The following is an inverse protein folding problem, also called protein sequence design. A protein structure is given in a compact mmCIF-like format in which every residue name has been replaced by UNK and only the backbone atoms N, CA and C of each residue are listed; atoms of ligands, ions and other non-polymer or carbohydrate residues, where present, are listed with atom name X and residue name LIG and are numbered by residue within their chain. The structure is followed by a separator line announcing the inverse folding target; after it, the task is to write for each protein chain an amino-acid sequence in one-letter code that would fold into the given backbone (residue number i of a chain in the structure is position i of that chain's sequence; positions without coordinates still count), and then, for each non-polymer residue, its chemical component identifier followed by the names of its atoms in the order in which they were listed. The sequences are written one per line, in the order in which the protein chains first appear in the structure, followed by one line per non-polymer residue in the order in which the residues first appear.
data_IF_333360259585
#
_entry.id   IF_333360259585
#
_cell.length_a   1.000
_cell.length_b   1.000
_cell.length_c   1.000
_cell.angle_alpha   90.00
_cell.angle_beta   90.00
_cell.angle_gamma   90.00
#
_symmetry.space_group_name_H-M   'P 1'
#
loop_
_entity.id
_entity.type
_entity.pdbx_description
1 polymer ?
#
# COMPACT_ATOMS: atom_id res chain seq x y z
N UNK A 1 10.32 -28.28 5.06
CA UNK A 1 9.60 -28.72 5.84
C UNK A 1 8.31 -29.92 5.40
N UNK A 2 7.80 -29.87 3.75
CA UNK A 2 6.94 -30.59 3.12
C UNK A 2 7.25 -31.58 3.15
N UNK A 3 8.30 -32.34 3.17
CA UNK A 3 8.89 -33.89 3.13
C UNK A 3 8.47 -34.71 4.28
N UNK A 4 8.66 -33.81 5.52
CA UNK A 4 7.68 -34.06 7.13
C UNK A 4 6.43 -34.73 6.95
N UNK A 5 5.54 -33.90 6.08
CA UNK A 5 3.74 -33.96 6.47
C UNK A 5 3.61 -35.20 5.62
N UNK A 6 4.42 -35.77 4.72
CA UNK A 6 3.87 -37.17 3.42
C UNK A 6 3.31 -38.13 4.37
N UNK A 7 2.15 -38.26 3.67
CA UNK A 7 1.21 -39.56 4.31
C UNK A 7 0.61 -40.23 3.32
N UNK A 8 0.06 -41.34 3.47
CA UNK A 8 -0.53 -42.31 2.33
C UNK A 8 -2.03 -41.15 2.47
N UNK A 9 -2.92 -41.39 1.13
CA UNK A 9 -4.17 -40.65 0.94
C UNK A 9 -3.87 -38.69 2.00
N UNK A 10 -2.92 -38.38 1.76
CA UNK A 10 -3.07 -37.60 1.94
C UNK A 10 -2.10 -36.65 0.75
N UNK A 11 -3.20 -35.17 0.16
CA UNK A 11 -2.77 -34.22 -0.55
C UNK A 11 -2.04 -32.84 0.66
N UNK A 12 -1.28 -32.38 0.21
CA UNK A 12 -0.30 -31.15 0.91
C UNK A 12 -0.48 -29.94 0.03
N UNK A 13 -0.76 -28.63 0.05
CA UNK A 13 -0.65 -27.55 -0.68
C UNK A 13 0.14 -26.30 0.52
N UNK A 14 0.57 -25.76 0.08
CA UNK A 14 1.64 -24.69 0.57
C UNK A 14 1.49 -23.26 0.06
N UNK A 15 1.87 -22.59 0.86
CA UNK A 15 1.96 -20.81 0.12
C UNK A 15 3.37 -20.46 -0.11
N UNK A 16 4.15 -21.66 0.09
CA UNK A 16 5.64 -21.17 0.37
C UNK A 16 6.32 -23.07 0.67
N UNK A 17 7.83 -23.11 -0.08
CA UNK A 17 8.32 -23.87 0.68
C UNK A 17 9.02 -24.18 2.13
N UNK A 18 10.43 -23.67 2.11
CA UNK A 18 10.99 -23.14 3.79
C UNK A 18 11.21 -21.59 3.79
N UNK A 19 10.69 -20.76 2.74
CA UNK A 19 10.61 -19.35 2.63
C UNK A 19 9.48 -18.88 2.90
N UNK A 20 9.30 -17.61 3.29
CA UNK A 20 8.62 -16.53 3.99
C UNK A 20 7.46 -16.55 2.79
N UNK A 21 5.94 -16.62 3.85
CA UNK A 21 4.85 -16.14 3.04
C UNK A 21 4.58 -14.70 3.17
N UNK A 22 3.92 -14.13 1.87
CA UNK A 22 4.10 -12.73 2.08
C UNK A 22 2.40 -12.70 1.75
N UNK A 23 1.59 -11.94 2.61
CA UNK A 23 0.42 -11.51 2.47
C UNK A 23 -0.19 -10.07 2.23
N UNK A 24 -0.78 -9.48 1.46
CA UNK A 24 -1.29 -8.02 1.31
C UNK A 24 -2.46 -8.12 2.70
N UNK A 25 -2.18 -7.22 3.49
CA UNK A 25 -2.65 -7.78 5.10
C UNK A 25 -4.45 -6.28 4.82
N UNK A 26 -3.56 -5.11 4.13
CA UNK A 26 -4.80 -4.45 3.77
C UNK A 26 -5.50 -4.39 2.92
N UNK A 27 -5.24 -5.36 1.61
CA UNK A 27 -6.81 -6.05 0.95
C UNK A 27 -6.95 -7.49 1.70
N UNK A 28 -6.41 -7.84 2.32
CA UNK A 28 -6.42 -9.26 2.68
C UNK A 28 -6.42 -10.43 1.60
N UNK A 29 -5.53 -10.02 0.31
CA UNK A 29 -5.11 -11.23 -0.53
C UNK A 29 -3.83 -11.30 -0.17
N UNK A 30 -3.90 -12.55 -0.98
CA UNK A 30 -2.67 -14.08 -0.81
C UNK A 30 -2.87 -15.48 -0.56
N UNK A 31 -1.99 -15.77 -1.06
CA UNK A 31 -1.81 -17.79 -1.74
C UNK A 31 -3.10 -18.10 -1.62
N UNK A 32 -3.74 -18.28 0.30
CA UNK A 32 -4.68 -18.94 0.77
C UNK A 32 -6.08 -18.76 -0.47
N UNK A 33 -6.48 -17.25 -0.20
CA UNK A 33 -7.37 -16.38 -0.68
C UNK A 33 -7.57 -16.79 -2.15
N UNK A 34 -6.32 -16.42 -3.21
CA UNK A 34 -6.39 -17.12 -4.45
C UNK A 34 -7.01 -18.49 -4.72
N UNK A 35 -6.03 -19.37 -4.12
CA UNK A 35 -6.01 -21.03 -3.84
C UNK A 35 -7.78 -21.10 -3.86
N UNK A 36 -8.64 -20.32 -2.62
CA UNK A 36 -10.01 -20.56 -2.61
C UNK A 36 -10.93 -19.98 -3.49
N UNK A 37 -10.33 -18.96 -4.18
CA UNK A 37 -11.61 -18.36 -5.15
C UNK A 37 -11.02 -19.19 -6.33
N UNK A 38 -9.84 -20.18 -6.47
CA UNK A 38 -9.93 -20.76 -7.76
C UNK A 38 -10.83 -21.96 -7.46
N UNK A 39 -10.77 -22.63 -6.47
CA UNK A 39 -12.00 -23.78 -5.98
C UNK A 39 -12.80 -23.38 -6.16
N UNK A 40 -13.78 -22.04 -5.29
CA UNK A 40 -15.11 -21.43 -5.68
C UNK A 40 -15.49 -21.46 -7.54
N UNK A 41 -14.40 -21.15 -8.36
CA UNK A 41 -14.53 -21.23 -9.84
C UNK A 41 -14.74 -22.68 -9.88
N UNK A 42 -14.99 -23.66 -9.58
CA UNK A 42 -15.12 -24.74 -9.86
C UNK A 42 -13.75 -25.38 -10.83
N UNK A 43 -12.52 -25.33 -10.21
CA UNK A 43 -11.16 -25.48 -10.57
C UNK A 43 -11.08 -26.87 -9.85
N UNK A 44 -10.10 -27.84 -10.16
CA UNK A 44 -9.57 -29.10 -9.71
C UNK A 44 -8.64 -28.11 -8.50
N UNK A 45 -8.14 -28.99 -7.69
CA UNK A 45 -7.02 -28.64 -6.90
C UNK A 45 -5.95 -27.97 -7.32
N UNK A 46 -5.71 -28.85 -8.61
CA UNK A 46 -4.64 -28.78 -9.52
C UNK A 46 -4.52 -27.13 -10.12
N UNK A 47 -5.45 -27.18 -11.04
CA UNK A 47 -5.89 -25.70 -11.54
C UNK A 47 -5.81 -25.02 -10.74
N UNK A 48 -6.15 -24.96 -9.28
CA UNK A 48 -6.61 -24.03 -8.37
C UNK A 48 -5.58 -23.85 -7.92
N UNK A 49 -4.65 -24.43 -7.88
CA UNK A 49 -3.22 -24.26 -7.25
C UNK A 49 -1.79 -23.20 -8.58
N UNK A 50 -2.20 -23.69 -9.50
CA UNK A 50 -1.89 -22.74 -10.65
C UNK A 50 -2.48 -21.52 -10.27
N UNK A 51 -3.98 -21.15 -10.71
CA UNK A 51 -4.21 -20.05 -10.59
C UNK A 51 -3.97 -18.89 -9.07
N UNK A 52 -3.58 -19.65 -8.11
CA UNK A 52 -3.08 -19.15 -6.84
C UNK A 52 -1.50 -18.74 -6.95
N UNK A 53 -0.81 -19.39 -7.79
CA UNK A 53 0.36 -19.23 -7.45
C UNK A 53 0.83 -18.22 -8.92
N UNK A 54 0.19 -17.59 -9.70
CA UNK A 54 0.27 -17.11 -10.55
C UNK A 54 -0.38 -15.75 -9.95
N UNK A 55 -1.41 -15.70 -9.65
CA UNK A 55 -1.27 -14.61 -8.83
C UNK A 55 -1.05 -13.68 -8.15
N UNK A 56 -0.41 -14.86 -7.05
CA UNK A 56 0.75 -14.93 -5.76
C UNK A 56 1.89 -14.28 -6.28
N UNK A 57 2.61 -14.98 -7.74
CA UNK A 57 3.64 -14.39 -8.14
C UNK A 57 3.19 -12.80 -8.69
N UNK A 58 2.21 -12.53 -9.24
CA UNK A 58 2.20 -11.19 -9.58
C UNK A 58 1.98 -9.93 -8.63
N UNK A 59 1.23 -10.46 -7.32
CA UNK A 59 1.36 -10.00 -5.98
C UNK A 59 2.73 -9.76 -5.58
N UNK A 60 3.71 -10.62 -5.23
CA UNK A 60 4.89 -10.41 -4.71
C UNK A 60 5.72 -9.33 -5.96
N UNK A 61 5.67 -9.56 -7.04
CA UNK A 61 6.36 -9.15 -8.15
C UNK A 61 6.26 -7.11 -8.19
N UNK A 62 4.73 -7.17 -8.07
CA UNK A 62 4.06 -6.01 -7.70
C UNK A 62 4.78 -5.34 -6.54
N UNK A 63 5.18 -5.72 -5.68
CA UNK A 63 5.77 -5.32 -4.58
C UNK A 63 6.60 -5.12 -4.27
N UNK A 64 7.32 -5.91 -5.32
CA UNK A 64 9.22 -6.29 -5.06
C UNK A 64 9.59 -6.83 -4.24
N UNK A 65 8.72 -7.52 -3.47
CA UNK A 65 9.31 -8.53 -2.26
C UNK A 65 8.77 -9.94 -2.52
N UNK A 66 9.46 -10.94 -1.96
CA UNK A 66 9.01 -12.45 -1.72
C UNK A 66 8.99 -12.76 -3.12
N UNK A 67 9.85 -12.99 -4.24
CA UNK A 67 10.64 -13.17 -5.31
C UNK A 67 10.90 -14.78 -4.75
N UNK A 68 10.93 -15.41 -3.82
CA UNK A 68 11.78 -16.50 -3.21
C UNK A 68 10.50 -17.37 -2.72
N UNK A 69 8.70 -17.30 -2.24
CA UNK A 69 7.67 -17.36 -2.35
C UNK A 69 7.44 -18.29 -3.12
N UNK A 70 7.73 -19.68 -3.06
CA UNK A 70 7.25 -20.46 -4.11
C UNK A 70 6.30 -21.92 -3.38
N UNK A 71 5.05 -21.62 -4.04
CA UNK A 71 4.34 -22.30 -3.42
C UNK A 71 4.28 -23.99 -4.05
N UNK A 72 3.54 -25.07 -3.10
CA UNK A 72 4.36 -26.11 -3.18
C UNK A 72 3.05 -26.94 -2.98
N UNK A 73 2.93 -28.23 -3.97
CA UNK A 73 1.82 -29.35 -3.50
C UNK A 73 2.64 -30.37 -3.44
N UNK A 74 1.94 -31.51 -3.10
CA UNK A 74 2.02 -33.32 -2.79
C UNK A 74 0.99 -33.60 -2.72
N UNK A 75 0.57 -34.49 -3.86
CA UNK A 75 -0.34 -35.42 -3.38
C UNK A 75 -0.30 -37.12 -3.85
N UNK A 76 0.99 -37.74 -3.60
CA UNK A 76 1.69 -39.16 -3.94
C UNK A 76 1.21 -39.60 -4.65
N UNK A 77 0.99 -38.82 -6.09
CA UNK A 77 1.05 -39.69 -7.50
C UNK A 77 1.88 -39.10 -8.34
N UNK A 78 1.86 -39.27 -9.65
CA UNK A 78 2.80 -38.64 -10.11
C UNK A 78 2.05 -37.22 -11.18
N UNK A 79 3.15 -36.26 -10.94
CA UNK A 79 2.65 -34.81 -11.71
C UNK A 79 0.79 -34.38 -11.11
N UNK A 80 0.63 -34.91 -9.95
CA UNK A 80 -0.65 -34.29 -9.52
C UNK A 80 -1.47 -34.93 -10.35
N UNK A 81 -1.57 -35.90 -10.71
CA UNK A 81 -2.76 -36.69 -10.71
C UNK A 81 -3.90 -36.88 -10.12
N UNK A 82 -3.98 -36.98 -8.82
CA UNK A 82 -4.94 -36.94 -7.94
C UNK A 82 -5.71 -35.39 -7.54
N UNK A 83 -4.84 -34.35 -7.45
CA UNK A 83 -5.25 -33.19 -7.31
C UNK A 83 -6.03 -32.46 -8.58
N UNK A 84 -5.37 -32.97 -10.32
CA UNK A 84 -6.37 -32.86 -11.29
C UNK A 84 -7.79 -33.25 -11.12
N UNK A 85 -8.07 -34.84 -10.09
CA UNK A 85 -9.35 -35.41 -10.16
C UNK A 85 -10.08 -34.72 -8.69
N UNK A 86 -9.52 -34.06 -7.87
CA UNK A 86 -10.15 -33.17 -7.05
C UNK A 86 -10.43 -32.03 -6.80
N UNK A 87 -12.13 -32.22 -6.55
CA UNK A 87 -12.60 -30.86 -6.81
C UNK A 87 -13.52 -31.10 -5.74
N UNK A 88 -14.12 -29.47 -5.32
CA UNK A 88 -14.94 -28.84 -4.01
C UNK A 88 -16.59 -29.51 -4.35
N UNK A 89 -17.26 -30.12 -3.73
CA UNK A 89 -18.71 -30.70 -3.93
C UNK A 89 -18.81 -30.92 -5.43
N UNK A 90 -17.72 -31.22 -6.41
CA UNK A 90 -17.64 -32.46 -7.80
C UNK A 90 -17.61 -31.22 -8.71
N UNK A 91 -17.81 -32.06 -9.88
CA UNK A 91 -17.22 -31.22 -11.52
C UNK A 91 -18.75 -30.82 -11.75
N UNK A 92 -18.99 -28.99 -10.83
CA UNK A 92 -19.82 -28.21 -11.55
C UNK A 92 -19.28 -27.09 -12.07
N UNK A 93 -19.90 -26.39 -13.28
CA UNK A 93 -19.41 -25.57 -13.71
C UNK A 93 -20.64 -23.95 -13.16
N UNK A 94 -20.01 -23.80 -12.26
CA UNK A 94 -21.09 -22.32 -11.65
C UNK A 94 -21.30 -21.87 -12.78
N UNK A 95 -22.33 -21.23 -13.21
CA UNK A 95 -22.53 -20.23 -13.84
C UNK A 95 -21.78 -19.35 -13.52
N UNK A 96 -21.06 -18.30 -14.94
CA UNK A 96 -20.11 -17.19 -14.21
C UNK A 96 -20.49 -16.29 -13.20
N UNK A 97 -20.71 -16.23 -11.89
CA UNK A 97 -20.74 -15.31 -11.43
C UNK A 97 -19.88 -14.98 -10.17
N UNK A 98 -18.58 -14.82 -10.89
CA UNK A 98 -17.61 -14.35 -10.63
C UNK A 98 -17.34 -13.12 -10.51
N UNK A 99 -17.25 -12.50 -9.59
CA UNK A 99 -17.12 -10.60 -9.33
C UNK A 99 -15.46 -10.73 -10.49
N UNK A 100 -15.91 -9.86 -11.31
CA UNK A 100 -15.32 -9.02 -12.08
C UNK A 100 -14.86 -7.70 -12.01
N UNK A 101 -13.51 -7.10 -12.27
CA UNK A 101 -13.59 -5.79 -12.16
C UNK A 101 -12.66 -5.04 -13.34
N UNK A 102 -13.44 -4.36 -14.47
CA UNK A 102 -12.68 -3.79 -15.59
C UNK A 102 -12.32 -2.18 -14.99
N UNK A 103 -10.81 -2.14 -15.84
CA UNK A 103 -10.46 -0.50 -15.64
C UNK A 103 -11.16 -0.04 -16.79
N UNK A 104 -11.55 0.92 -16.56
CA UNK A 104 -12.40 2.03 -17.85
C UNK A 104 -11.45 3.42 -18.47
N UNK A 105 -10.72 3.63 -17.10
CA UNK A 105 -9.48 4.54 -17.10
C UNK A 105 -8.44 4.10 -17.87
N UNK A 106 -7.81 4.23 -18.84
CA UNK A 106 -6.68 3.80 -19.79
C UNK A 106 -5.16 4.57 -18.75
N UNK A 107 -4.28 4.21 -19.04
CA UNK A 107 -2.92 4.25 -19.22
C UNK A 107 -3.14 5.36 -19.92
N UNK A 108 -2.04 6.29 -18.91
CA UNK A 108 -2.28 7.84 -19.51
C UNK A 108 -1.22 8.52 -19.20
N UNK A 109 -0.83 10.45 -19.53
CA UNK A 109 -0.05 10.95 -18.92
C UNK A 109 -0.50 11.76 -17.94
N UNK A 110 -0.25 12.54 -16.85
CA UNK A 110 -1.00 13.52 -15.78
C UNK A 110 -0.02 14.56 -15.49
N UNK A 111 -0.29 15.85 -15.87
CA UNK A 111 0.18 16.44 -14.56
C UNK A 111 -0.02 16.69 -13.38
N UNK A 112 1.16 16.67 -12.35
CA UNK A 112 0.99 17.56 -11.29
C UNK A 112 -0.11 18.63 -11.18
N UNK A 113 -1.28 18.52 -9.98
CA UNK A 113 -2.49 19.61 -10.01
C UNK A 113 -3.47 19.12 -10.81
N UNK A 114 -3.37 18.36 -11.95
CA UNK A 114 -4.43 18.04 -12.86
C UNK A 114 -5.13 16.57 -12.08
N UNK A 115 -6.62 17.17 -12.23
CA UNK A 115 -7.42 15.61 -11.79
C UNK A 115 -7.48 14.68 -13.12
N UNK A 116 -7.40 13.87 -12.82
CA UNK A 116 -7.59 12.28 -13.27
C UNK A 116 -8.61 11.59 -12.67
N UNK A 117 -9.80 11.72 -13.71
CA UNK A 117 -10.97 10.67 -13.71
C UNK A 117 -10.97 9.48 -13.39
N UNK A 118 -11.03 8.64 -13.00
CA UNK A 118 -10.87 7.04 -12.77
C UNK A 118 -12.30 6.59 -12.94
N UNK A 119 -12.21 5.58 -13.38
CA UNK A 119 -13.97 4.79 -13.64
C UNK A 119 -13.38 3.34 -14.21
N UNK A 120 -14.07 2.44 -13.14
CA UNK A 120 -14.19 1.10 -12.98
C UNK A 120 -15.46 0.03 -13.76
N UNK A 121 -15.66 -0.59 -14.15
CA UNK A 121 -16.85 -1.57 -14.45
C UNK A 121 -16.67 -2.75 -13.75
N UNK A 122 -18.32 -3.21 -12.92
CA UNK A 122 -18.29 -4.35 -12.25
C UNK A 122 -19.11 -5.50 -12.23
N UNK A 123 -19.19 -6.75 -13.03
CA UNK A 123 -20.30 -7.25 -13.41
C UNK A 123 -21.13 -7.52 -12.69
N UNK A 124 -21.66 -6.76 -11.24
CA UNK A 124 -22.80 -7.57 -10.84
C UNK A 124 -23.40 -6.51 -10.13
N UNK A 125 -24.60 -6.63 -9.40
CA UNK A 125 -25.22 -5.65 -8.62
C UNK A 125 -25.21 -5.62 -7.23
N UNK A 126 -25.00 -6.62 -6.93
CA UNK A 126 -24.21 -6.99 -5.14
C UNK A 126 -23.19 -6.77 -5.01
N UNK A 127 -22.74 -5.23 -5.16
CA UNK A 127 -21.18 -4.66 -5.07
C UNK A 127 -21.85 -4.18 -3.65
N UNK A 128 -20.85 -3.83 -2.91
CA UNK A 128 -20.72 -4.15 -1.20
C UNK A 128 -20.28 -2.68 -1.27
N UNK A 129 -18.78 -2.47 -2.37
CA UNK A 129 -17.79 -1.16 -2.32
C UNK A 129 -17.08 -1.11 -3.69
N UNK A 130 -16.76 -0.54 -4.14
CA UNK A 130 -15.74 -0.24 -4.95
C UNK A 130 -14.34 0.96 -4.70
N UNK A 131 -12.92 0.35 -5.03
CA UNK A 131 -11.89 1.42 -4.44
C UNK A 131 -11.02 0.92 -5.64
N UNK A 132 -9.82 1.83 -5.78
CA UNK A 132 -8.69 2.20 -6.26
C UNK A 132 -7.73 1.95 -5.04
N UNK A 133 -5.90 1.51 -5.57
CA UNK A 133 -5.19 1.52 -4.70
C UNK A 133 -4.43 2.28 -5.83
N UNK A 134 -3.77 2.98 -5.10
CA UNK A 134 -2.47 3.91 -6.16
C UNK A 134 -1.05 3.64 -5.52
N UNK A 135 -0.70 2.88 -6.51
CA UNK A 135 0.75 2.59 -5.90
C UNK A 135 1.54 4.21 -6.52
N UNK A 136 2.37 4.86 -5.69
CA UNK A 136 3.10 6.24 -6.17
C UNK A 136 4.62 5.20 -6.57
N UNK A 137 5.30 6.22 -7.30
CA UNK A 137 6.80 5.90 -8.07
C UNK A 137 7.74 5.35 -6.79
N UNK A 138 8.71 4.44 -6.63
CA UNK A 138 9.55 4.25 -5.60
C UNK A 138 9.24 4.17 -4.72
N UNK A 139 8.23 3.50 -4.20
CA UNK A 139 7.73 3.00 -3.26
C UNK A 139 9.23 1.97 -1.96
N UNK A 140 9.37 2.78 -1.31
CA UNK A 140 9.60 2.06 0.12
C UNK A 140 9.18 1.15 1.12
N UNK A 141 9.52 0.39 1.19
CA UNK A 141 8.93 -0.96 2.08
C UNK A 141 9.05 -0.24 3.56
N UNK A 142 8.04 0.14 4.06
CA UNK A 142 8.37 0.58 5.57
C UNK A 142 8.34 -1.06 6.08
N UNK A 143 9.24 -1.39 6.93
CA UNK A 143 9.36 -2.67 8.09
C UNK A 143 8.49 -2.27 9.25
N UNK A 144 7.71 -3.46 9.47
CA UNK A 144 7.13 -3.24 10.97
C UNK A 144 8.42 -3.65 12.23
N UNK A 145 7.99 -3.67 13.04
CA UNK A 145 9.14 -4.56 14.24
C UNK A 145 8.78 -6.11 14.12
N UNK A 146 8.45 -6.67 13.40
CA UNK A 146 8.68 -8.45 12.96
C UNK A 146 9.34 -8.50 11.51
N UNK A 147 9.84 -6.85 11.25
CA UNK A 147 10.06 -7.14 9.64
C UNK A 147 8.82 -7.22 8.99
N UNK A 148 7.08 -7.20 8.87
CA UNK A 148 6.75 -7.20 8.29
C UNK A 148 6.54 -5.88 7.10
N UNK A 149 6.20 -5.77 6.12
CA UNK A 149 6.18 -4.55 5.46
C UNK A 149 4.74 -4.22 5.57
N UNK A 150 4.76 -3.48 5.78
CA UNK A 150 3.98 -2.09 6.21
C UNK A 150 3.07 -1.23 4.49
N UNK A 151 2.34 -2.02 3.88
CA UNK A 151 2.10 -1.14 2.65
C UNK A 151 0.52 -0.57 3.09
N UNK A 152 1.09 0.69 3.10
CA UNK A 152 -0.23 1.97 3.42
C UNK A 152 -0.52 2.47 2.48
N UNK A 153 -0.45 2.21 1.02
CA UNK A 153 -1.30 2.68 -0.15
C UNK A 153 -2.58 3.67 0.13
N UNK A 154 -3.00 4.68 -0.68
CA UNK A 154 -4.29 5.33 -0.40
C UNK A 154 -5.12 4.54 -1.38
N UNK A 155 -5.77 4.39 -0.44
CA UNK A 155 -7.66 4.14 -1.25
C UNK A 155 -8.36 4.92 -1.58
N UNK A 156 -9.03 5.07 -2.47
CA UNK A 156 -10.17 5.80 -2.97
C UNK A 156 -11.27 5.46 -3.41
N UNK A 157 -12.05 5.78 -2.31
CA UNK A 157 -13.68 5.14 -3.04
C UNK A 157 -13.76 5.12 -4.34
N UNK A 158 -14.75 4.63 -4.72
CA UNK A 158 -15.61 4.92 -5.93
C UNK A 158 -16.80 5.44 -5.58
N UNK A 159 -17.76 5.74 -6.78
CA UNK A 159 -19.28 6.08 -6.49
C UNK A 159 -19.96 5.38 -7.43
N UNK A 160 -21.46 4.81 -7.52
CA UNK A 160 -22.03 4.06 -8.43
C UNK A 160 -22.40 5.54 -9.25
N UNK A 161 -22.13 5.57 -10.92
CA UNK A 161 -22.62 6.51 -11.70
C UNK A 161 -23.79 5.81 -12.29
N UNK A 162 -24.69 6.85 -13.05
CA UNK A 162 -26.20 6.44 -13.59
C UNK A 162 -26.07 5.61 -14.93
N UNK A 163 -24.44 5.20 -14.92
CA UNK A 163 -24.70 4.14 -16.34
C UNK A 163 -24.39 3.19 -15.32
N UNK A 164 -25.22 1.87 -15.86
CA UNK A 164 -25.42 0.81 -15.30
C UNK A 164 -23.97 0.11 -15.18
N UNK A 165 -23.33 0.04 -13.69
CA UNK A 165 -22.49 -0.98 -13.17
C UNK A 165 -21.27 -0.14 -12.92
N UNK A 166 -21.22 0.93 -13.55
CA UNK A 166 -19.73 2.25 -13.71
C UNK A 166 -19.76 2.57 -12.46
N UNK A 167 -18.48 2.25 -12.53
CA UNK A 167 -18.19 3.10 -10.64
C UNK A 167 -17.01 4.46 -10.79
N UNK A 168 -17.77 5.35 -10.33
CA UNK A 168 -16.11 6.66 -10.75
C UNK A 168 -15.87 7.71 -9.44
N UNK A 169 -14.58 7.91 -9.52
CA UNK A 169 -14.28 9.28 -8.25
C UNK A 169 -13.16 10.26 -9.77
N UNK A 170 -12.72 11.31 -8.81
CA UNK A 170 -11.40 11.79 -9.44
C UNK A 170 -10.44 11.84 -8.55
N UNK A 171 -9.05 11.56 -8.80
CA UNK A 171 -8.17 11.69 -8.20
C UNK A 171 -6.88 12.63 -8.45
N UNK A 172 -6.72 13.54 -7.55
CA UNK A 172 -6.09 14.71 -8.10
C UNK A 172 -4.92 15.19 -6.86
N UNK A 173 -4.41 13.90 -6.55
CA UNK A 173 -3.41 14.04 -5.17
C UNK A 173 -1.76 13.79 -5.77
N UNK A 174 -1.76 13.27 -7.11
CA UNK A 174 -0.50 13.24 -7.68
C UNK A 174 0.63 14.08 -7.31
N UNK A 175 1.79 13.93 -6.49
CA UNK A 175 2.80 14.70 -6.04
C UNK A 175 4.37 14.40 -6.58
N UNK A 176 4.41 13.70 -6.82
CA UNK A 176 5.81 12.93 -7.47
C UNK A 176 5.73 12.78 -8.71
N UNK A 177 6.98 12.72 -9.75
CA UNK A 177 7.06 12.37 -11.23
C UNK A 177 7.47 10.82 -11.03
N UNK A 178 6.87 10.20 -12.12
CA UNK A 178 7.10 9.05 -12.25
C UNK A 178 5.80 7.98 -12.38
N UNK A 179 5.59 6.47 -12.42
CA UNK A 179 5.22 5.83 -12.79
C UNK A 179 4.38 5.22 -12.01
N UNK A 180 2.72 5.76 -11.74
CA UNK A 180 1.58 5.47 -10.96
C UNK A 180 1.10 4.32 -11.42
N UNK A 181 0.97 3.46 -10.39
CA UNK A 181 -0.03 1.88 -10.69
C UNK A 181 -1.17 2.13 -9.81
N UNK A 182 -2.14 2.36 -10.62
CA UNK A 182 -3.92 2.05 -10.21
C UNK A 182 -4.30 0.60 -10.57
N UNK A 183 -4.98 0.14 -9.22
CA UNK A 183 -5.44 -0.74 -9.77
C UNK A 183 -6.88 -0.71 -8.51
N UNK A 184 -7.89 -1.21 -9.77
CA UNK A 184 -9.55 -1.13 -9.12
C UNK A 184 -9.75 -2.12 -8.32
N UNK A 185 -10.51 -1.85 -7.41
CA UNK A 185 -11.19 -3.42 -6.75
C UNK A 185 -12.69 -3.33 -6.29
N UNK A 186 -13.04 -4.48 -6.23
CA UNK A 186 -14.72 -4.34 -5.95
C UNK A 186 -14.98 -5.53 -4.81
N UNK A 187 -15.69 -5.34 -4.15
CA UNK A 187 -16.38 -6.31 -3.26
C UNK A 187 -17.42 -6.38 -2.58
N UNK A 188 -17.68 -7.86 -3.15
CA UNK A 188 -19.46 -8.04 -2.94
C UNK A 188 -19.78 -8.33 -1.56
N UNK A 189 -21.59 -8.17 -1.48
CA UNK A 189 -21.95 -8.69 0.07
C UNK A 189 -21.51 -9.75 0.45
N UNK A 190 -20.93 -11.12 -0.25
CA UNK A 190 -20.75 -11.68 0.33
C UNK A 190 -19.04 -11.66 0.90
N UNK A 191 -18.38 -10.92 0.32
CA UNK A 191 -17.10 -10.88 0.69
C UNK A 191 -15.87 -10.98 -0.10
N UNK A 192 -16.24 -11.76 -1.25
CA UNK A 192 -15.58 -12.23 -2.58
C UNK A 192 -14.98 -10.67 -3.10
N UNK A 193 -13.70 -10.55 -3.36
CA UNK A 193 -12.81 -9.32 -3.56
C UNK A 193 -12.48 -9.74 -5.44
N UNK A 194 -12.34 -8.98 -5.90
CA UNK A 194 -11.56 -8.75 -7.38
C UNK A 194 -11.08 -7.61 -7.73
N UNK A 195 -10.19 -7.87 -8.65
CA UNK A 195 -9.17 -6.76 -8.97
C UNK A 195 -8.95 -6.54 -10.43
N UNK A 196 -9.27 -5.34 -10.98
CA UNK A 196 -8.80 -5.32 -12.46
C UNK A 196 -7.20 -5.56 -12.55
N UNK A 197 -7.12 -5.44 -13.88
CA UNK A 197 -5.17 -5.20 -14.31
C UNK A 197 -5.08 -3.89 -14.04
N UNK A 198 -3.87 -3.75 -13.57
CA UNK A 198 -2.99 -2.41 -13.28
C UNK A 198 -3.42 -1.25 -14.57
N UNK A 199 -3.50 -0.12 -14.29
CA UNK A 199 -3.18 0.94 -15.04
C UNK A 199 -1.92 1.37 -15.21
N UNK A 200 -1.03 2.00 -15.74
CA UNK A 200 0.24 3.18 -14.99
C UNK A 200 -0.54 4.42 -16.03
N UNK A 201 -0.46 5.50 -14.85
CA UNK A 201 -0.09 7.10 -14.95
C UNK A 201 0.90 7.64 -15.01
N UNK A 202 2.05 8.18 -16.01
CA UNK A 202 3.06 8.43 -15.87
C UNK A 202 2.73 10.05 -15.45
N UNK A 203 3.42 10.31 -14.37
CA UNK A 203 2.58 12.16 -13.48
C UNK A 203 4.62 13.00 -14.35
N UNK A 204 3.81 14.03 -14.69
CA UNK A 204 5.06 14.37 -14.82
C UNK A 204 4.90 16.37 -14.07
N UNK A 205 6.02 17.22 -13.89
CA UNK A 205 5.88 18.10 -13.39
C UNK A 205 5.73 18.52 -12.18
N UNK A 206 6.06 16.95 -11.83
CA UNK A 206 6.17 17.34 -9.81
C UNK A 206 7.63 16.94 -9.02
N UNK A 207 7.33 16.97 -7.83
CA UNK A 207 8.90 16.66 -6.92
C UNK A 207 9.66 14.92 -7.36
N UNK A 208 10.83 14.95 -7.50
CA UNK A 208 11.24 13.64 -7.83
C UNK A 208 11.44 13.20 -6.56
N UNK A 209 10.65 11.74 -6.52
CA UNK A 209 10.97 10.76 -5.44
C UNK A 209 12.19 10.91 -4.59
N UNK A 210 12.34 10.58 -3.45
CA UNK A 210 13.84 10.94 -3.25
C UNK A 210 14.40 9.09 -3.13
N UNK A 211 14.72 8.70 -3.29
CA UNK A 211 15.98 6.75 -2.92
C UNK A 211 15.90 6.42 -1.74
N UNK A 212 15.86 7.05 -0.33
CA UNK A 212 15.82 7.07 0.66
C UNK A 212 15.41 8.42 1.56
N UNK A 213 14.11 8.15 2.76
CA UNK A 213 13.73 9.09 3.96
C UNK A 213 14.57 9.65 4.57
N UNK A 214 14.75 11.04 4.56
CA UNK A 214 15.55 11.61 5.44
C UNK A 214 15.61 12.88 5.80
N UNK A 215 16.23 13.14 6.85
CA UNK A 215 15.27 14.39 7.86
C UNK A 215 17.39 15.10 8.58
N UNK A 216 17.18 15.99 8.26
CA UNK A 216 18.33 17.68 8.50
C UNK A 216 18.07 17.97 9.48
N UNK A 217 18.24 18.31 10.73
CA UNK A 217 18.20 19.59 11.28
C UNK A 217 19.55 20.47 11.14
N UNK A 218 19.81 21.57 10.68
CA UNK A 218 20.79 22.74 10.53
C UNK A 218 20.69 23.47 11.27
N UNK A 219 21.66 23.48 12.16
CA UNK A 219 21.39 24.90 13.65
C UNK A 219 22.19 26.34 12.29
N UNK A 220 21.63 27.04 12.80
CA UNK A 220 22.30 28.55 12.25
C UNK A 220 23.59 28.70 12.99
N UNK A 221 24.26 27.98 14.12
CA UNK A 221 25.13 28.79 14.65
C UNK A 221 25.64 27.67 15.64
N UNK A 222 26.54 27.07 15.80
CA UNK A 222 27.03 26.05 16.85
C UNK A 222 27.45 26.57 17.90
N UNK A 223 26.96 27.80 18.77
CA UNK A 223 27.20 28.62 19.71
C UNK A 223 25.95 29.78 19.66
N UNK A 224 25.05 29.54 20.64
CA UNK A 224 24.66 31.08 20.91
C UNK A 224 24.76 31.49 22.18
N UNK A 225 24.54 33.26 22.50
CA UNK A 225 24.75 33.59 23.28
C UNK A 225 23.66 33.50 24.37
N UNK A 226 23.46 33.90 25.65
CA UNK A 226 22.15 33.92 26.47
C UNK A 226 21.56 35.17 26.51
N UNK A 227 20.50 35.12 25.90
CA UNK A 227 19.29 35.87 25.27
C UNK A 227 19.11 35.90 23.59
N UNK A 228 20.43 35.48 22.92
CA UNK A 228 20.18 35.51 21.75
C UNK A 228 19.06 34.32 21.10
N UNK A 229 18.35 34.74 20.35
CA UNK A 229 17.32 33.99 19.70
C UNK A 229 17.76 32.77 18.76
N UNK A 230 17.88 31.17 19.19
CA UNK A 230 17.82 30.26 18.86
C UNK A 230 17.43 30.59 17.56
N UNK A 231 17.96 29.63 16.49
CA UNK A 231 17.68 29.53 14.74
C UNK A 231 17.72 28.00 14.14
N UNK A 232 16.46 26.95 14.21
CA UNK A 232 17.19 25.90 13.60
C UNK A 232 16.32 25.65 12.66
N UNK A 233 16.78 24.51 10.87
CA UNK A 233 16.03 24.70 10.18
C UNK A 233 15.80 22.81 10.06
N UNK A 234 14.56 22.79 9.97
CA UNK A 234 14.71 21.25 9.53
C UNK A 234 14.51 21.37 7.69
N UNK A 235 15.35 20.42 7.34
CA UNK A 235 14.97 19.78 5.84
C UNK A 235 14.80 18.52 5.68
N UNK A 236 13.93 17.98 5.05
CA UNK A 236 13.28 16.95 4.71
C UNK A 236 13.35 16.47 3.47
N UNK A 237 13.90 14.94 3.04
CA UNK A 237 13.43 14.56 1.96
C UNK A 237 12.99 13.38 1.87
N UNK A 238 11.31 13.36 2.37
CA UNK A 238 10.91 12.34 2.69
C UNK A 238 10.38 11.56 1.31
N UNK A 239 10.39 10.18 1.07
CA UNK A 239 9.75 9.19 -0.09
C UNK A 239 8.46 8.95 0.31
N UNK A 240 7.47 8.51 -0.38
CA UNK A 240 6.24 8.27 -0.06
C UNK A 240 5.76 7.24 0.81
N UNK A 241 4.60 7.75 1.58
CA UNK A 241 4.30 7.11 2.82
C UNK A 241 5.16 7.55 4.07
N UNK A 242 5.80 8.20 4.01
CA UNK A 242 6.00 8.90 5.62
C UNK A 242 5.08 10.43 5.80
N UNK A 243 4.63 10.57 7.14
CA UNK A 243 4.78 11.96 7.40
C UNK A 243 5.82 12.21 8.47
N UNK A 244 6.27 13.62 8.50
CA UNK A 244 7.21 13.97 9.17
C UNK A 244 6.32 14.52 10.88
N UNK A 245 6.51 14.05 11.82
CA UNK A 245 6.53 14.47 13.11
C UNK A 245 7.43 15.21 13.69
N UNK A 246 7.54 16.55 14.32
CA UNK A 246 8.76 16.97 14.41
C UNK A 246 7.85 17.68 15.69
N UNK A 247 9.34 17.80 16.96
CA UNK A 247 8.68 17.76 18.11
C UNK A 247 10.40 18.76 18.63
N UNK A 248 10.50 19.75 19.64
CA UNK A 248 11.46 20.23 20.04
C UNK A 248 11.21 19.89 21.59
N UNK A 249 12.09 19.30 22.12
CA UNK A 249 12.91 19.10 23.54
C UNK A 249 14.12 19.91 23.79
N UNK A 250 13.74 20.79 24.96
CA UNK A 250 14.44 21.75 25.81
C UNK A 250 15.45 21.03 26.87
N UNK A 251 16.58 21.16 27.17
CA UNK A 251 17.15 20.42 28.27
C UNK A 251 16.58 19.98 29.50
N UNK A 252 15.24 21.34 30.00
CA UNK A 252 14.51 21.33 31.24
C UNK A 252 13.57 20.59 30.94
N UNK A 253 13.12 19.68 29.93
CA UNK A 253 12.85 18.46 29.77
C UNK A 253 11.12 19.29 29.11
N UNK A 254 11.35 20.33 29.01
CA UNK A 254 10.11 21.21 28.30
C UNK A 254 10.01 20.87 26.77
N UNK A 255 8.67 20.57 26.00
CA UNK A 255 8.59 20.13 24.55
C UNK A 255 7.56 21.38 24.22
N UNK A 256 7.57 21.66 22.81
CA UNK A 256 6.44 21.80 21.47
C UNK A 256 6.38 21.17 20.41
N UNK A 257 5.78 21.17 19.78
CA UNK A 257 5.06 20.67 18.41
C UNK A 257 5.28 21.71 17.66
N UNK A 258 5.55 21.47 16.22
CA UNK A 258 5.32 22.50 14.87
C UNK A 258 4.23 22.05 14.36
N UNK A 259 3.33 23.42 13.79
CA UNK A 259 2.08 22.89 12.94
C UNK A 259 2.52 23.81 11.88
N UNK A 260 2.10 23.40 10.56
CA UNK A 260 2.41 24.58 9.76
C UNK A 260 3.48 24.83 9.34
N UNK A 261 4.81 23.90 9.23
CA UNK A 261 6.27 23.75 9.47
C UNK A 261 6.62 24.97 10.48
N UNK A 262 6.09 25.86 10.69
CA UNK A 262 7.04 26.88 11.38
C UNK A 262 5.83 27.99 12.71
N UNK A 263 4.91 27.42 13.41
CA UNK A 263 3.83 27.57 14.02
C UNK A 263 4.43 27.16 15.67
N UNK A 264 4.42 27.61 16.74
CA UNK A 264 4.28 26.51 17.89
C UNK A 264 3.08 25.78 18.02
N UNK A 265 2.67 24.82 18.50
CA UNK A 265 1.27 24.31 18.73
C UNK A 265 1.68 23.75 20.54
N UNK A 266 0.46 23.93 21.27
CA UNK A 266 0.20 23.51 22.78
C UNK A 266 0.52 22.09 22.53
N UNK A 267 0.69 21.33 23.92
CA UNK A 267 1.08 20.18 23.71
C UNK A 267 -0.32 19.08 24.03
N UNK A 268 -1.37 19.84 24.57
CA UNK A 268 -3.08 19.70 24.49
C UNK A 268 -3.60 19.43 23.38
N UNK A 269 -3.05 20.25 22.24
CA UNK A 269 -4.13 20.43 20.82
C UNK A 269 -3.74 19.47 19.64
N UNK A 270 -3.83 18.36 19.61
CA UNK A 270 -3.54 17.50 18.80
C UNK A 270 -4.23 17.79 17.54
N UNK A 271 -5.47 18.42 17.61
CA UNK A 271 -5.83 18.63 16.18
C UNK A 271 -5.58 19.48 15.62
N UNK A 272 -4.50 20.32 16.04
CA UNK A 272 -3.73 21.72 15.60
C UNK A 272 -2.10 20.98 15.30
N UNK A 273 -1.96 19.90 15.23
CA UNK A 273 -0.49 19.34 14.61
C UNK A 273 -0.75 19.29 13.31
N UNK A 274 -1.31 19.37 12.54
CA UNK A 274 -2.12 18.93 10.76
C UNK A 274 -1.53 20.13 10.15
N UNK A 275 -1.26 20.15 9.49
CA UNK A 275 -0.96 21.04 8.18
C UNK A 275 -0.61 20.79 6.92
N UNK A 276 -0.69 21.82 5.81
CA UNK A 276 -0.83 20.98 4.43
C UNK A 276 0.74 21.65 3.81
N UNK A 277 1.48 20.44 3.86
CA UNK A 277 2.93 20.48 2.76
C UNK A 277 3.07 20.59 1.92
N UNK A 278 4.47 21.51 1.87
CA UNK A 278 4.95 22.06 1.01
C UNK A 278 6.02 21.82 0.53
N UNK A 279 6.06 20.35 -0.20
CA UNK A 279 7.38 20.06 -0.16
C UNK A 279 8.34 20.90 -0.39
N UNK A 280 10.01 20.22 0.17
CA UNK A 280 11.12 20.65 -0.15
C UNK A 280 11.10 22.08 0.31
N UNK A 281 10.00 22.33 0.63
CA UNK A 281 10.29 24.17 1.96
C UNK A 281 11.25 23.45 2.68
N UNK A 282 12.48 24.59 3.36
CA UNK A 282 12.90 24.70 4.92
C UNK A 282 11.23 24.91 5.59
N UNK A 283 11.83 23.91 7.00
CA UNK A 283 11.12 24.58 7.78
C UNK A 283 12.29 25.96 8.55
N UNK A 284 11.58 26.79 8.24
CA UNK A 284 12.55 27.35 9.50
C UNK A 284 11.84 28.36 10.80
N UNK A 285 12.66 28.00 12.05
CA UNK A 285 12.07 28.69 13.05
C UNK A 285 12.23 30.12 13.28
N UNK A 286 11.73 30.76 12.76
CA UNK A 286 11.66 32.72 13.03
C UNK A 286 11.43 32.69 14.87
N UNK A 287 12.50 33.10 15.35
CA UNK A 287 12.04 33.40 17.21
C UNK A 287 11.59 32.50 17.95
N UNK A 288 12.48 31.41 18.46
CA UNK A 288 12.15 31.33 20.26
C UNK A 288 12.64 31.96 20.51
N UNK A 289 12.13 32.87 21.25
CA UNK A 289 12.22 33.21 22.58
C UNK A 289 12.61 32.55 23.75
N UNK A 290 13.60 32.08 24.04
CA UNK A 290 14.07 31.05 24.87
C UNK A 290 14.21 31.62 26.23
N UNK A 291 13.45 32.56 26.82
CA UNK A 291 13.97 33.02 28.22
C UNK A 291 13.96 32.36 29.37
N UNK A 292 15.23 32.48 29.96
CA UNK A 292 15.61 32.26 31.21
C UNK A 292 17.07 31.17 31.36
N UNK A 293 17.82 31.43 31.14
CA UNK A 293 19.11 30.48 32.19
C UNK A 293 19.05 29.03 31.83
N UNK A 294 20.73 28.93 31.22
CA UNK A 294 21.01 27.80 30.89
C UNK A 294 23.18 28.41 31.83
N UNK A 295 23.42 27.81 32.46
CA UNK A 295 24.81 27.65 32.64
C UNK A 295 25.14 26.37 31.92
N UNK A 296 26.32 26.51 31.53
CA UNK A 296 27.72 24.92 31.23
C UNK A 296 27.78 24.14 32.34
#
# INVERSE_FOLDING_TARGET
MLQQLIAPNRAIISSTGDDLAYFDRTNKQGYSRFLAKGLLKGMSFYEAFGYARDKQENLVKSLSIGQDQIPQWYDGSDDGQWLRNLFINGRFVTADISLTVQALTTSTTLSVGQSLPLSAKVNQDNVKRVWAIIKPPKVQLVMDSYGTPILAFPHLNLFSSDQEKVWRTDWDEAVYNGDYEITFYAEDKQGNISASEPITVEVNGGVDSPSMSSVEIKLAKDRYLRGEPFQARLIEELAWGYDLYAAVLLPDGNFFALRNTNQLAGVNEPKKWIGERTFHTPVSEENVFARKNIFL
#
